data_IF_648856462338
#
_entry.id   IF_648856462338
#
_cell.length_a   1.000
_cell.length_b   1.000
_cell.length_c   1.000
_cell.angle_alpha   90.00
_cell.angle_beta   90.00
_cell.angle_gamma   90.00
#
_symmetry.space_group_name_H-M   'P 1'
#
loop_
_entity.id
_entity.type
_entity.pdbx_description
1 polymer ?
#
# COMPACT_ATOMS: atom_id res chain seq x y z
N UNK A 1 24.65 21.36 9.82
CA UNK A 1 24.08 19.83 10.77
C UNK A 1 24.27 19.12 9.14
N UNK A 2 25.13 18.59 9.44
CA UNK A 2 25.31 17.29 7.87
C UNK A 2 24.47 16.14 8.36
N UNK A 3 23.26 16.22 8.10
CA UNK A 3 22.40 15.18 8.06
C UNK A 3 22.98 13.77 7.20
N UNK A 4 23.46 13.04 7.81
CA UNK A 4 23.95 11.79 6.76
C UNK A 4 22.41 10.70 6.76
N UNK A 5 22.22 10.78 6.04
CA UNK A 5 20.81 10.20 5.77
C UNK A 5 21.26 8.57 6.53
N UNK A 6 20.12 7.88 6.83
CA UNK A 6 20.40 6.39 6.81
C UNK A 6 20.28 5.92 5.28
N UNK A 7 20.73 4.93 5.11
CA UNK A 7 20.65 4.13 3.50
C UNK A 7 19.55 3.70 3.41
N UNK A 8 18.67 3.83 4.01
CA UNK A 8 16.65 3.37 4.39
C UNK A 8 16.27 4.11 3.91
N UNK A 9 16.92 5.90 4.11
CA UNK A 9 16.18 7.02 3.41
C UNK A 9 16.64 7.41 2.41
N UNK A 10 18.27 6.95 1.85
CA UNK A 10 18.27 6.66 0.62
C UNK A 10 17.69 6.05 -0.37
N UNK A 11 17.02 5.21 -0.01
CA UNK A 11 16.68 4.44 -0.61
C UNK A 11 15.08 4.24 -1.16
N UNK A 12 15.01 4.86 0.20
CA UNK A 12 13.34 5.57 -0.10
C UNK A 12 13.33 6.51 -1.22
N UNK A 13 13.83 7.67 -1.07
CA UNK A 13 13.88 8.79 -1.24
C UNK A 13 14.15 8.42 -3.03
N UNK A 14 15.17 7.48 -3.85
CA UNK A 14 14.98 6.75 -4.86
C UNK A 14 13.72 6.27 -5.63
N UNK A 15 13.23 5.66 -4.23
CA UNK A 15 12.02 4.69 -4.94
C UNK A 15 10.82 6.06 -5.24
N UNK A 16 10.82 6.99 -4.53
CA UNK A 16 10.12 7.85 -4.97
C UNK A 16 10.48 8.50 -5.91
N UNK A 17 11.07 8.91 -6.27
CA UNK A 17 11.77 9.58 -7.57
C UNK A 17 11.63 8.62 -8.47
N UNK A 18 11.78 7.59 -8.98
CA UNK A 18 11.33 6.08 -10.11
C UNK A 18 9.77 6.43 -9.87
N UNK A 19 9.03 6.50 -9.32
CA UNK A 19 7.62 6.57 -8.79
C UNK A 19 7.44 7.82 -9.84
N UNK A 20 7.51 8.84 -9.49
CA UNK A 20 7.36 9.97 -9.89
C UNK A 20 8.03 9.56 -11.90
N UNK A 21 9.13 9.54 -12.20
CA UNK A 21 9.73 9.41 -13.26
C UNK A 21 8.76 8.14 -14.33
N UNK A 22 8.33 7.52 -13.16
CA UNK A 22 7.07 6.79 -14.24
C UNK A 22 5.80 7.24 -14.06
N UNK A 23 6.00 8.70 -13.96
CA UNK A 23 4.04 9.23 -13.75
C UNK A 23 3.21 9.11 -13.11
N UNK A 24 3.48 8.42 -11.95
CA UNK A 24 2.83 7.90 -10.73
C UNK A 24 2.81 8.95 -9.35
N UNK A 25 1.60 9.78 -9.03
CA UNK A 25 1.57 10.31 -8.32
C UNK A 25 1.78 9.45 -6.92
N UNK A 26 2.80 10.06 -6.02
CA UNK A 26 2.78 8.81 -4.83
C UNK A 26 1.86 9.66 -4.03
N UNK A 27 1.44 10.76 -3.54
CA UNK A 27 0.14 11.45 -2.88
C UNK A 27 -0.54 11.66 -3.90
N UNK A 28 -2.02 11.31 -4.51
CA UNK A 28 -2.53 11.70 -5.38
C UNK A 28 -3.81 12.44 -4.63
N UNK A 29 -4.37 13.84 -4.54
CA UNK A 29 -5.22 14.49 -4.65
C UNK A 29 -6.22 13.92 -4.60
N UNK A 30 -6.77 13.25 -5.26
CA UNK A 30 -7.65 12.32 -5.44
C UNK A 30 -8.03 11.19 -4.70
N UNK A 31 -8.97 11.62 -3.78
CA UNK A 31 -9.77 10.53 -2.59
C UNK A 31 -9.16 8.95 -3.42
N UNK A 32 -9.00 8.21 -2.48
CA UNK A 32 -8.65 6.69 -3.23
C UNK A 32 -10.23 5.99 -2.95
N UNK A 33 -10.98 5.17 -3.85
CA UNK A 33 -11.95 4.55 -3.64
C UNK A 33 -12.00 3.40 -2.54
N UNK A 34 -12.55 3.59 -1.31
CA UNK A 34 -12.41 2.73 -0.08
C UNK A 34 -14.01 2.49 -0.21
N UNK A 35 -13.92 1.17 -0.10
CA UNK A 35 -15.69 -0.33 -0.22
C UNK A 35 -15.87 -0.21 1.37
N UNK A 36 -14.72 -0.44 1.84
CA UNK A 36 -14.92 -1.89 3.27
C UNK A 36 -13.97 -1.43 4.13
N UNK A 37 -14.15 -1.29 5.48
CA UNK A 37 -12.96 -1.38 6.55
C UNK A 37 -11.97 -2.90 6.81
N UNK A 38 -11.68 -3.07 7.06
CA UNK A 38 -10.63 -4.24 7.73
C UNK A 38 -11.54 -4.90 8.68
N UNK A 39 -12.44 -3.83 9.35
CA UNK A 39 -13.16 -4.63 10.43
C UNK A 39 -14.54 -5.26 9.90
N UNK A 40 -15.33 -4.28 8.76
CA UNK A 40 -16.11 -4.97 8.38
C UNK A 40 -15.96 -6.37 7.07
N UNK A 41 -14.96 -5.88 6.53
CA UNK A 41 -14.37 -7.35 5.56
C UNK A 41 -14.39 -8.57 6.81
N UNK A 42 -13.67 -8.48 7.84
CA UNK A 42 -13.61 -9.98 8.74
C UNK A 42 -14.78 -9.80 9.46
N UNK A 43 -15.83 -9.03 9.33
CA UNK A 43 -17.07 -9.34 10.30
C UNK A 43 -18.24 -10.10 9.26
N UNK A 44 -18.11 -9.35 7.41
CA UNK A 44 -19.07 -9.58 7.03
C UNK A 44 -18.41 -11.20 6.06
N UNK A 45 -17.26 -11.78 6.11
CA UNK A 45 -16.44 -12.83 5.51
C UNK A 45 -17.16 -13.71 5.74
N UNK A 46 -18.22 -14.63 4.72
CA UNK A 46 -18.38 -15.43 4.55
C UNK A 46 -18.23 -16.66 4.05
N UNK A 47 -17.64 -18.00 4.82
CA UNK A 47 -16.85 -19.19 3.83
C UNK A 47 -17.40 -19.72 2.84
N UNK A 48 -18.42 -19.42 2.73
CA UNK A 48 -19.44 -20.35 1.57
C UNK A 48 -20.45 -19.07 0.76
N UNK A 49 -20.39 -18.89 -0.15
CA UNK A 49 -20.89 -17.99 -0.94
C UNK A 49 -19.67 -17.50 -2.31
N UNK A 50 -20.31 -16.41 -2.79
CA UNK A 50 -19.46 -15.56 -3.64
C UNK A 50 -18.75 -14.60 -3.16
N UNK A 51 -17.59 -14.45 -4.03
CA UNK A 51 -16.64 -13.16 -3.23
C UNK A 51 -16.98 -12.02 -3.33
N UNK A 52 -17.22 -11.16 -2.80
CA UNK A 52 -17.52 -10.03 -2.82
C UNK A 52 -16.05 -9.01 -3.70
N UNK A 53 -15.82 -8.49 -4.41
CA UNK A 53 -14.94 -7.38 -4.64
C UNK A 53 -15.30 -6.00 -3.44
N UNK A 54 -13.94 -6.07 -2.59
CA UNK A 54 -14.01 -5.23 -2.09
C UNK A 54 -12.41 -4.53 -1.96
N UNK A 55 -12.55 -2.80 -2.28
CA UNK A 55 -11.49 -2.01 -2.32
C UNK A 55 -11.06 -1.69 -1.00
N UNK A 56 -9.70 -1.69 -0.06
CA UNK A 56 -9.16 -1.67 1.12
C UNK A 56 -8.19 -0.50 0.92
N UNK A 57 -8.10 0.37 1.55
CA UNK A 57 -6.77 1.18 2.38
C UNK A 57 -5.86 1.08 3.31
N UNK A 58 -4.80 1.02 3.49
CA UNK A 58 -4.25 0.80 5.03
C UNK A 58 -3.09 1.06 4.94
N UNK A 59 -1.78 0.58 6.17
CA UNK A 59 -0.60 0.66 6.34
C UNK A 59 0.32 -0.84 5.89
N UNK A 60 1.35 -0.85 5.23
CA UNK A 60 1.86 -1.40 4.95
C UNK A 60 2.60 -1.93 6.71
N UNK A 61 2.18 -3.22 7.03
CA UNK A 61 2.80 -3.27 8.47
C UNK A 61 4.39 -4.04 8.02
N UNK A 62 4.05 -5.41 7.11
CA UNK A 62 4.98 -6.34 6.99
C UNK A 62 4.95 -7.13 5.78
N UNK A 63 5.56 -7.05 5.06
CA UNK A 63 5.84 -8.01 3.68
C UNK A 63 6.90 -9.04 3.56
N UNK A 64 6.31 -10.37 3.59
CA UNK A 64 7.04 -11.51 3.50
C UNK A 64 7.03 -11.70 2.34
N UNK A 65 8.21 -12.02 1.44
CA UNK A 65 8.30 -12.59 0.29
C UNK A 65 8.33 -13.64 0.34
N UNK A 66 7.37 -14.21 -0.13
CA UNK A 66 7.02 -15.94 -0.78
C UNK A 66 6.88 -15.86 -1.98
N UNK A 67 8.61 -15.78 -2.41
CA UNK A 67 8.76 -16.64 -3.87
C UNK A 67 8.00 -16.21 -5.56
N UNK A 68 7.43 -16.86 -6.51
CA UNK A 68 6.45 -16.50 -7.49
C UNK A 68 5.20 -17.04 -6.89
N UNK A 69 4.32 -15.92 -6.28
CA UNK A 69 2.86 -16.24 -5.73
C UNK A 69 2.12 -15.60 -6.76
#
# INVERSE_FOLDING_TARGET
MSQTLSDQELIRREALQKLRALGIEPFPAAEFPVTHTAKEVKGLFKEVGEPEQVTLAGRIMSVRVMGKA
#
